data_IF_296862530276
#
_entry.id   IF_296862530276
#
_cell.length_a   1.000
_cell.length_b   1.000
_cell.length_c   1.000
_cell.angle_alpha   90.00
_cell.angle_beta   90.00
_cell.angle_gamma   90.00
#
_symmetry.space_group_name_H-M   'P 1'
#
loop_
_entity.id
_entity.type
_entity.pdbx_description
1 polymer ?
#
# COMPACT_ATOMS: atom_id res chain seq x y z
N UNK A 1 5.44 21.24 14.92
CA UNK A 1 5.90 19.94 14.46
C UNK A 1 5.85 19.80 12.83
N UNK A 2 6.92 19.47 12.08
CA UNK A 2 6.49 19.34 10.81
C UNK A 2 6.86 17.92 10.47
N UNK A 3 5.36 17.02 9.97
CA UNK A 3 5.81 15.78 9.22
C UNK A 3 5.89 15.42 8.21
N UNK A 4 7.00 14.77 7.98
CA UNK A 4 7.05 14.32 6.33
C UNK A 4 7.31 12.59 6.82
N UNK A 5 6.44 11.57 7.53
CA UNK A 5 6.37 10.44 7.42
C UNK A 5 5.23 9.99 6.85
N UNK A 6 4.18 10.48 5.75
CA UNK A 6 3.39 10.21 5.35
C UNK A 6 3.10 8.54 4.51
N UNK A 7 3.86 8.39 3.67
CA UNK A 7 4.68 7.38 3.48
C UNK A 7 4.39 5.86 4.72
N UNK A 8 4.74 6.43 5.88
CA UNK A 8 4.20 5.19 6.81
C UNK A 8 2.93 5.12 7.09
N UNK A 9 2.50 6.42 7.68
CA UNK A 9 0.53 6.37 7.68
C UNK A 9 0.25 7.97 7.62
N UNK A 10 -0.68 8.40 6.88
CA UNK A 10 -1.04 9.94 6.42
C UNK A 10 -1.28 10.48 8.03
N UNK A 11 -0.90 11.82 8.65
CA UNK A 11 -1.09 12.52 9.09
C UNK A 11 -1.10 14.38 9.20
N UNK A 12 -1.40 14.99 9.31
CA UNK A 12 -3.01 14.67 10.27
C UNK A 12 -4.37 14.21 9.59
N UNK A 13 -5.10 13.45 10.28
CA UNK A 13 -6.69 12.52 9.77
C UNK A 13 -6.93 13.74 9.02
N UNK A 14 -7.97 13.48 8.09
CA UNK A 14 -9.62 14.70 7.76
C UNK A 14 -10.04 14.51 9.17
N UNK A 15 -10.78 15.76 9.64
CA UNK A 15 -11.63 15.79 10.98
C UNK A 15 -13.13 15.21 10.40
N UNK A 16 -13.33 15.02 9.51
CA UNK A 16 -14.78 13.98 9.22
C UNK A 16 -14.26 12.84 9.64
N UNK A 17 -13.00 11.96 9.20
CA UNK A 17 -12.43 11.08 9.83
C UNK A 17 -12.76 10.63 11.46
N UNK A 18 -12.04 10.99 12.29
CA UNK A 18 -12.07 11.42 13.37
C UNK A 18 -13.70 11.30 13.65
N UNK A 19 -14.17 12.20 13.28
CA UNK A 19 -15.91 12.12 14.10
C UNK A 19 -16.60 11.17 12.91
N UNK A 20 -16.34 10.57 12.04
CA UNK A 20 -17.17 9.34 11.71
C UNK A 20 -16.92 7.80 12.59
N UNK A 21 -15.35 7.83 13.02
CA UNK A 21 -15.06 6.94 14.10
C UNK A 21 -15.76 7.18 15.40
N UNK A 22 -15.91 8.26 15.86
CA UNK A 22 -16.84 8.47 16.78
C UNK A 22 -17.65 8.13 17.10
N UNK A 23 -18.77 8.76 15.91
CA UNK A 23 -20.32 8.30 15.87
C UNK A 23 -20.23 7.16 15.77
N UNK A 24 -19.88 6.19 15.06
CA UNK A 24 -19.61 4.89 15.14
C UNK A 24 -19.70 4.40 16.22
N UNK A 25 -19.30 4.71 17.39
CA UNK A 25 -18.56 3.95 18.80
C UNK A 25 -19.58 4.72 19.46
N UNK A 26 -20.08 5.82 19.40
CA UNK A 26 -21.44 6.49 20.37
C UNK A 26 -22.34 5.86 19.88
N UNK A 27 -22.89 5.97 18.76
CA UNK A 27 -24.68 5.94 18.50
C UNK A 27 -24.80 4.37 17.99
N UNK A 28 -23.88 4.09 17.49
CA UNK A 28 -24.50 2.54 16.43
C UNK A 28 -23.14 1.39 16.46
N UNK A 29 -22.57 1.35 17.62
CA UNK A 29 -21.74 0.01 17.79
C UNK A 29 -22.11 -1.18 18.13
N UNK A 30 -23.41 -1.79 17.11
CA UNK A 30 -23.87 -2.96 17.06
C UNK A 30 -22.75 -3.80 16.55
N UNK A 31 -23.13 -4.73 16.26
CA UNK A 31 -22.39 -6.14 15.63
C UNK A 31 -23.05 -5.86 14.22
N UNK A 32 -22.41 -5.72 13.31
CA UNK A 32 -23.02 -5.31 11.45
C UNK A 32 -23.21 -6.60 11.32
N UNK A 33 -24.69 -7.10 10.38
CA UNK A 33 -24.81 -8.31 9.88
C UNK A 33 -25.59 -9.21 10.64
N UNK A 34 -25.24 -8.99 12.08
CA UNK A 34 -25.64 -10.01 13.61
C UNK A 34 -27.05 -10.09 13.72
N UNK A 35 -27.80 -8.77 13.85
CA UNK A 35 -28.72 -8.48 14.54
C UNK A 35 -30.14 -7.48 13.68
N UNK A 36 -31.33 -7.71 14.25
CA UNK A 36 -32.71 -7.57 13.10
C UNK A 36 -32.44 -6.03 13.88
N UNK A 37 -32.10 -5.82 14.42
CA UNK A 37 -32.66 -4.65 15.94
C UNK A 37 -31.84 -3.05 14.68
N UNK A 38 -32.75 -1.96 14.70
CA UNK A 38 -31.72 -0.87 14.23
C UNK A 38 -30.77 -0.48 13.65
N UNK A 39 -29.98 -0.48 15.44
CA UNK A 39 -28.46 -0.04 15.48
C UNK A 39 -27.31 -1.33 14.91
N UNK A 40 -27.54 -2.45 14.97
CA UNK A 40 -26.86 -3.28 13.77
C UNK A 40 -27.85 -3.34 12.24
N UNK A 41 -28.84 -2.60 11.87
CA UNK A 41 -29.03 -2.58 10.43
C UNK A 41 -28.17 -0.97 9.79
N UNK A 42 -28.08 -0.37 11.29
CA UNK A 42 -27.08 0.62 10.50
C UNK A 42 -25.67 0.55 10.80
N UNK A 43 -25.09 0.02 11.23
CA UNK A 43 -23.98 -0.71 11.14
C UNK A 43 -23.53 -1.50 9.84
N UNK A 44 -24.30 -2.54 9.53
CA UNK A 44 -24.10 -2.99 8.63
C UNK A 44 -24.39 -1.91 6.85
N UNK A 45 -25.41 -1.13 6.87
CA UNK A 45 -25.77 0.05 5.86
C UNK A 45 -23.97 0.79 5.51
N UNK A 46 -23.40 1.53 7.15
CA UNK A 46 -22.16 1.72 6.96
C UNK A 46 -21.17 0.67 6.62
N UNK A 47 -20.99 -0.14 6.78
CA UNK A 47 -20.35 -1.22 5.79
C UNK A 47 -20.49 -1.39 4.55
N UNK A 48 -21.26 -1.66 4.21
CA UNK A 48 -22.06 -1.61 2.75
C UNK A 48 -21.62 -0.22 1.84
N UNK A 49 -22.08 0.89 2.76
CA UNK A 49 -21.72 1.77 1.76
C UNK A 49 -20.38 1.95 1.96
N UNK A 50 -19.14 1.95 2.61
CA UNK A 50 -17.73 2.04 2.50
C UNK A 50 -17.43 0.73 1.34
N UNK A 51 -18.06 -0.37 1.53
CA UNK A 51 -17.70 -1.32 0.07
C UNK A 51 -18.00 -0.54 -1.00
N UNK A 52 -19.08 -0.17 -1.48
CA UNK A 52 -20.00 0.38 -2.52
C UNK A 52 -18.43 1.83 -2.51
N UNK A 53 -18.27 2.42 -1.93
CA UNK A 53 -17.62 3.26 -2.03
C UNK A 53 -16.01 3.19 -2.58
N UNK A 54 -15.68 2.11 -2.15
CA UNK A 54 -14.20 1.62 -2.39
C UNK A 54 -14.14 0.94 -3.99
N UNK A 55 -15.53 -0.24 -3.82
CA UNK A 55 -15.61 -0.43 -5.36
C UNK A 55 -15.52 0.60 -6.57
N UNK A 56 -16.51 1.45 -5.97
CA UNK A 56 -16.22 2.76 -6.89
C UNK A 56 -14.90 3.53 -7.42
N UNK A 57 -14.74 3.48 -6.16
CA UNK A 57 -13.39 3.94 -6.46
C UNK A 57 -11.97 2.77 -7.25
N UNK A 58 -12.18 2.02 -6.72
CA UNK A 58 -11.60 0.93 -7.60
C UNK A 58 -12.09 0.11 -8.97
N UNK A 59 -12.91 1.06 -9.39
CA UNK A 59 -13.40 0.16 -10.68
C UNK A 59 -13.78 -1.06 -10.59
N UNK A 60 -14.35 -1.85 -9.52
CA UNK A 60 -14.94 -2.97 -9.03
C UNK A 60 -16.28 -2.82 -9.17
N UNK A 61 -16.82 -3.76 -10.43
CA UNK A 61 -18.33 -3.82 -10.72
C UNK A 61 -19.52 -4.20 -9.85
N UNK A 62 -18.65 -5.01 -9.02
CA UNK A 62 -19.34 -6.13 -7.67
C UNK A 62 -18.77 -6.06 -6.46
N UNK A 63 -19.24 -4.68 -5.73
CA UNK A 63 -18.64 -4.67 -4.19
C UNK A 63 -18.83 -5.61 -3.35
N UNK A 64 -19.45 -6.38 -3.51
CA UNK A 64 -19.20 -8.00 -2.49
C UNK A 64 -17.33 -8.66 -2.99
N UNK A 65 -16.39 -8.19 -3.83
CA UNK A 65 -15.21 -8.29 -4.61
C UNK A 65 -14.04 -7.33 -3.81
N UNK A 66 -14.84 -6.39 -3.32
CA UNK A 66 -13.99 -5.49 -2.30
C UNK A 66 -13.63 -6.07 -0.56
N UNK A 67 -13.03 -6.87 -0.43
CA UNK A 67 -12.56 -7.19 1.13
C UNK A 67 -12.07 -6.17 1.99
N UNK A 68 -12.40 -6.70 2.67
CA UNK A 68 -11.92 -5.56 4.18
C UNK A 68 -11.40 -6.38 5.33
N UNK A 69 -9.81 -6.17 5.38
CA UNK A 69 -8.74 -6.59 5.57
C UNK A 69 -8.37 -5.57 6.94
N UNK A 70 -7.30 -5.61 7.77
CA UNK A 70 -7.16 -5.13 9.04
C UNK A 70 -5.72 -4.05 8.60
N UNK A 71 -5.14 -4.69 7.81
CA UNK A 71 -4.20 -3.94 6.57
C UNK A 71 -3.45 -4.22 5.41
N UNK A 72 -2.77 -4.02 4.72
CA UNK A 72 -2.47 -3.77 3.40
C UNK A 72 -1.88 -5.05 3.56
N UNK A 73 -0.89 -5.97 4.89
CA UNK A 73 -0.21 -6.78 4.79
C UNK A 73 -0.58 -7.96 5.16
N UNK A 74 -2.20 -8.26 5.45
CA UNK A 74 -3.14 -8.95 5.66
C UNK A 74 -3.96 -9.22 4.00
N UNK A 75 -3.94 -8.25 3.42
CA UNK A 75 -4.63 -7.95 1.91
C UNK A 75 -3.39 -8.99 1.03
N UNK A 76 -2.10 -8.80 1.10
CA UNK A 76 -1.01 -9.08 0.27
C UNK A 76 -0.99 -10.50 1.08
N UNK A 77 -1.10 -11.11 2.03
CA UNK A 77 -1.15 -12.17 2.54
C UNK A 77 -2.63 -13.29 2.19
N UNK A 78 -3.52 -12.47 2.41
CA UNK A 78 -4.84 -13.34 2.03
C UNK A 78 -4.72 -13.68 0.39
N UNK A 79 -4.45 -12.83 -0.44
CA UNK A 79 -4.04 -12.88 -1.86
C UNK A 79 -2.65 -14.16 -2.31
N UNK A 80 -1.31 -13.60 -1.93
CA UNK A 80 -0.42 -14.72 -1.91
C UNK A 80 -0.55 -16.27 -1.47
N UNK A 81 -1.18 -15.85 -0.24
CA UNK A 81 -0.73 -17.42 0.43
C UNK A 81 -2.26 -18.25 -0.23
N UNK A 82 -3.60 -17.33 -0.51
CA UNK A 82 -4.47 -18.13 -1.22
C UNK A 82 -4.84 -18.39 -2.95
N UNK A 83 -3.36 -17.78 -3.28
CA UNK A 83 -3.28 -18.14 -5.05
C UNK A 83 -2.15 -19.25 -4.86
N UNK A 84 -1.51 -19.52 -3.43
CA UNK A 84 0.02 -20.35 -4.02
C UNK A 84 -0.81 -22.03 -3.83
N UNK A 85 0.28 -22.82 -5.00
CA UNK A 85 -0.08 -24.18 -4.89
C UNK A 85 1.30 -25.16 -4.38
N UNK A 86 1.37 -25.95 -4.29
CA UNK A 86 3.22 -26.71 -4.05
C UNK A 86 3.52 -27.04 -5.88
N UNK A 87 4.86 -26.50 -5.93
CA UNK A 87 5.35 -26.76 -6.91
C UNK A 87 4.73 -24.74 -7.90
N UNK A 88 4.04 -24.12 -7.62
CA UNK A 88 4.19 -22.87 -8.23
C UNK A 88 5.02 -22.45 -7.72
N UNK A 89 5.77 -21.30 -9.07
CA UNK A 89 6.33 -20.55 -9.23
C UNK A 89 6.02 -18.74 -9.08
N UNK A 90 6.23 -18.14 -8.17
CA UNK A 90 6.43 -16.61 -7.89
C UNK A 90 7.27 -16.08 -8.72
N UNK A 91 6.76 -14.95 -9.43
CA UNK A 91 7.40 -13.53 -9.94
C UNK A 91 7.37 -12.25 -8.97
N UNK A 92 7.94 -11.51 -8.90
CA UNK A 92 8.19 -10.56 -7.95
C UNK A 92 9.00 -9.48 -7.91
N UNK A 93 9.27 -8.22 -7.68
CA UNK A 93 9.54 -7.22 -8.27
C UNK A 93 11.46 -7.14 -6.93
N UNK A 94 12.42 -6.89 -7.19
CA UNK A 94 13.14 -6.56 -5.61
C UNK A 94 12.61 -5.30 -5.29
N UNK A 95 11.31 -4.64 -5.44
CA UNK A 95 11.21 -3.06 -5.09
C UNK A 95 9.91 -3.99 -3.45
N UNK A 96 9.85 -4.82 -3.80
CA UNK A 96 8.91 -5.27 -2.68
C UNK A 96 9.03 -5.00 -1.44
N UNK A 97 8.06 -4.73 -0.52
CA UNK A 97 7.92 -4.57 0.43
C UNK A 97 8.10 -6.30 1.61
N UNK A 98 8.48 -5.83 2.83
CA UNK A 98 8.41 -7.14 3.58
C UNK A 98 7.09 -8.03 3.56
N UNK A 99 5.90 -7.50 3.35
CA UNK A 99 4.79 -8.10 3.64
C UNK A 99 4.27 -9.09 2.19
N UNK A 100 4.84 -8.65 1.41
CA UNK A 100 5.25 -9.64 0.37
C UNK A 100 6.13 -11.00 0.66
N UNK A 101 7.77 -9.88 0.66
CA UNK A 101 8.62 -11.06 0.73
C UNK A 101 8.49 -12.52 1.57
N UNK A 102 8.36 -11.51 3.06
CA UNK A 102 8.10 -13.12 3.96
C UNK A 102 7.37 -14.04 3.56
N UNK A 103 5.98 -13.83 3.43
CA UNK A 103 5.24 -14.97 3.18
C UNK A 103 5.67 -16.11 2.24
N UNK A 104 6.30 -15.17 0.88
CA UNK A 104 6.95 -16.08 -0.12
C UNK A 104 8.36 -16.70 0.50
N UNK A 105 9.16 -16.15 1.48
CA UNK A 105 10.50 -16.86 1.84
C UNK A 105 9.37 -17.99 3.22
N UNK A 106 8.50 -18.27 3.54
CA UNK A 106 7.98 -19.33 4.14
C UNK A 106 7.78 -20.66 3.41
N UNK A 107 7.52 -20.16 2.45
CA UNK A 107 6.78 -21.26 1.46
C UNK A 107 8.27 -21.77 0.59
N UNK A 108 9.52 -20.60 0.59
CA UNK A 108 10.56 -21.22 -0.25
C UNK A 108 11.59 -22.20 0.48
N UNK A 109 11.58 -21.95 1.41
CA UNK A 109 12.27 -22.31 2.61
C UNK A 109 11.72 -24.22 3.06
N UNK A 110 11.21 -24.06 2.79
CA UNK A 110 10.25 -25.46 2.75
C UNK A 110 9.96 -26.33 1.05
N UNK A 111 10.42 -25.90 0.12
CA UNK A 111 10.78 -26.61 -1.01
C UNK A 111 9.74 -26.56 -1.57
N UNK A 112 8.24 -25.53 -1.44
CA UNK A 112 6.97 -25.60 -1.68
C UNK A 112 6.46 -24.74 -2.98
N UNK A 113 7.53 -23.91 -3.08
CA UNK A 113 7.74 -22.95 -4.27
C UNK A 113 8.73 -22.53 -4.64
N UNK A 114 8.88 -21.88 -6.10
CA UNK A 114 10.09 -20.87 -6.50
C UNK A 114 9.75 -19.80 -6.41
N UNK A 115 11.06 -18.60 -6.31
CA UNK A 115 10.62 -17.26 -6.45
C UNK A 115 11.94 -16.36 -7.77
N UNK A 116 11.55 -15.81 -8.39
CA UNK A 116 12.19 -15.36 -9.21
C UNK A 116 11.89 -13.84 -8.97
N UNK A 117 12.97 -12.83 -8.80
CA UNK A 117 12.90 -11.57 -8.55
C UNK A 117 13.45 -10.76 -9.49
N UNK A 118 12.41 -10.27 -10.43
CA UNK A 118 12.99 -9.11 -11.30
C UNK A 118 13.82 -8.13 -10.92
N UNK A 119 14.71 -7.66 -11.86
CA UNK A 119 15.80 -6.36 -11.46
C UNK A 119 15.20 -5.16 -12.05
N UNK A 120 14.84 -4.28 -11.86
CA UNK A 120 14.65 -2.69 -12.30
C UNK A 120 16.35 -3.01 -13.18
N UNK A 121 15.34 -1.53 -13.79
CA UNK A 121 16.49 -1.00 -15.03
C UNK A 121 17.77 -0.24 -14.30
N UNK A 122 18.53 0.69 -14.61
CA UNK A 122 19.39 1.35 -14.13
C UNK A 122 18.23 2.79 -13.89
N UNK A 123 17.18 3.45 -14.59
CA UNK A 123 16.23 4.03 -13.77
C UNK A 123 14.92 3.42 -12.87
N UNK A 124 15.26 2.26 -12.47
CA UNK A 124 14.50 1.58 -11.31
C UNK A 124 13.12 0.92 -11.86
N UNK A 125 13.01 1.01 -13.33
CA UNK A 125 11.62 0.45 -13.91
C UNK A 125 12.22 -0.96 -13.89
N UNK A 126 10.66 -1.81 -13.82
CA UNK A 126 10.21 -2.82 -14.66
C UNK A 126 10.77 -3.25 -15.96
N UNK A 127 10.94 -4.02 -16.59
CA UNK A 127 10.74 -4.08 -18.38
C UNK A 127 9.69 -5.45 -18.31
N UNK A 128 8.41 -4.69 -18.97
CA UNK A 128 7.50 -5.84 -19.73
C UNK A 128 8.02 -7.31 -20.38
N UNK A 129 9.50 -6.54 -21.56
CA UNK A 129 10.06 -8.00 -22.28
C UNK A 129 10.50 -8.87 -21.24
N UNK A 130 10.85 -8.05 -19.97
CA UNK A 130 12.24 -9.05 -19.24
C UNK A 130 10.75 -10.40 -18.38
N UNK A 131 9.57 -9.27 -17.87
CA UNK A 131 8.99 -9.99 -17.70
C UNK A 131 7.99 -10.73 -18.39
N UNK A 132 7.73 -10.95 -19.57
CA UNK A 132 7.72 -11.89 -20.43
C UNK A 132 8.29 -12.39 -20.75
N UNK A 133 9.47 -12.56 -20.84
CA UNK A 133 10.52 -13.54 -20.78
C UNK A 133 10.39 -14.19 -19.54
N UNK A 134 10.70 -13.87 -18.24
CA UNK A 134 10.60 -14.60 -16.97
C UNK A 134 9.13 -15.91 -16.56
N UNK A 135 8.45 -15.16 -17.40
CA UNK A 135 7.06 -16.23 -17.61
C UNK A 135 7.01 -17.46 -17.74
N UNK A 136 7.35 -18.62 -17.30
CA UNK A 136 6.96 -19.77 -17.79
C UNK A 136 5.47 -20.21 -17.46
N UNK A 137 5.33 -21.67 -18.02
CA UNK A 137 3.97 -22.53 -18.11
C UNK A 137 3.71 -22.96 -15.85
N UNK A 138 4.56 -22.58 -15.26
CA UNK A 138 4.80 -23.47 -13.91
C UNK A 138 4.52 -21.85 -13.38
N UNK A 139 4.65 -20.67 -13.34
CA UNK A 139 4.38 -19.05 -12.90
C UNK A 139 2.93 -19.03 -12.86
N UNK A 140 2.87 -18.77 -11.48
CA UNK A 140 1.17 -19.23 -10.64
C UNK A 140 0.61 -17.89 -10.62
N UNK A 141 1.64 -16.67 -9.88
CA UNK A 141 1.50 -15.58 -9.59
C UNK A 141 2.48 -14.74 -9.70
N UNK A 142 2.12 -13.10 -10.73
CA UNK A 142 3.21 -11.95 -10.54
C UNK A 142 2.85 -11.17 -9.69
N UNK A 143 3.61 -10.57 -9.03
CA UNK A 143 3.51 -9.37 -7.70
C UNK A 143 4.32 -8.59 -8.05
N UNK A 144 3.94 -7.29 -8.30
CA UNK A 144 4.46 -6.24 -8.29
C UNK A 144 4.60 -4.58 -7.75
N UNK A 145 5.12 -4.10 -6.42
CA UNK A 145 4.95 -2.87 -6.24
C UNK A 145 4.52 -2.00 -7.04
N UNK A 146 3.52 -1.02 -6.83
CA UNK A 146 3.54 -0.18 -7.34
C UNK A 146 3.93 1.39 -8.00
N UNK A 147 4.32 1.80 -6.68
CA UNK A 147 5.18 3.07 -6.21
C UNK A 147 5.98 1.84 -5.06
N UNK A 148 7.58 2.33 -5.32
CA UNK A 148 8.63 1.95 -4.20
C UNK A 148 8.57 2.91 -3.00
N UNK A 149 8.26 2.43 -1.80
CA UNK A 149 8.03 2.79 -0.61
C UNK A 149 9.30 3.56 -0.47
N UNK A 150 10.44 3.08 -0.97
CA UNK A 150 12.28 3.77 -0.81
C UNK A 150 12.32 5.23 -1.81
N UNK A 151 12.00 4.70 -2.60
CA UNK A 151 12.82 5.88 -3.97
C UNK A 151 11.39 6.33 -4.70
N UNK A 152 10.24 5.83 -4.22
CA UNK A 152 9.43 6.70 -4.91
C UNK A 152 8.88 6.52 -6.22
N UNK A 153 9.63 5.49 -7.09
CA UNK A 153 9.61 5.55 -9.10
C UNK A 153 8.53 4.19 -8.83
N UNK A 154 7.57 5.20 -9.47
CA UNK A 154 6.40 4.21 -10.34
C UNK A 154 6.50 3.33 -11.11
N UNK A 155 6.48 1.96 -10.78
CA UNK A 155 6.61 0.97 -11.99
C UNK A 155 5.26 0.82 -13.01
N UNK A 156 5.64 0.49 -13.95
CA UNK A 156 4.61 -0.04 -15.42
C UNK A 156 3.80 -0.88 -15.37
N UNK A 157 3.33 -0.89 -14.29
CA UNK A 157 1.93 -1.96 -13.76
C UNK A 157 0.97 -2.03 -15.05
N UNK A 158 0.77 -0.93 -15.65
CA UNK A 158 -0.33 -1.32 -16.64
C UNK A 158 0.60 -2.37 -17.87
N UNK A 159 1.34 -1.83 -18.40
CA UNK A 159 2.21 -2.63 -19.05
C UNK A 159 2.49 -4.04 -18.31
N UNK A 160 3.00 -4.19 -17.41
CA UNK A 160 3.32 -5.62 -16.81
C UNK A 160 2.11 -6.38 -16.70
N UNK A 161 0.62 -5.71 -16.55
CA UNK A 161 -0.21 -6.27 -16.32
C UNK A 161 -0.55 -6.66 -17.80
N UNK A 162 -0.63 -6.54 -18.72
CA UNK A 162 -1.06 -6.36 -20.16
C UNK A 162 -0.31 -8.00 -20.78
N UNK A 163 0.93 -8.05 -19.83
CA UNK A 163 1.61 -9.10 -20.12
C UNK A 163 0.82 -10.56 -19.03
N UNK A 164 0.89 -9.95 -18.16
CA UNK A 164 0.61 -10.79 -17.13
C UNK A 164 -1.02 -11.49 -17.95
N UNK A 165 -1.92 -10.96 -18.58
CA UNK A 165 -3.59 -10.90 -18.84
C UNK A 165 -2.62 -11.39 -20.56
N UNK A 166 -2.10 -11.32 -21.40
CA UNK A 166 -1.67 -11.84 -22.49
C UNK A 166 -0.75 -13.80 -22.30
N UNK A 167 -0.36 -13.99 -21.39
CA UNK A 167 0.14 -15.08 -20.80
C UNK A 167 -0.81 -15.88 -19.85
N UNK A 168 -2.25 -15.26 -19.43
CA UNK A 168 -3.27 -15.92 -18.66
C UNK A 168 -2.65 -16.20 -17.07
N UNK A 169 -1.83 -15.08 -16.65
CA UNK A 169 -1.05 -15.35 -15.26
C UNK A 169 -1.65 -14.37 -14.40
N UNK A 170 -2.30 -14.88 -13.05
CA UNK A 170 -2.79 -13.78 -12.18
C UNK A 170 -1.81 -12.97 -12.10
N UNK A 171 -2.13 -11.20 -11.80
CA UNK A 171 -1.39 -9.73 -11.34
C UNK A 171 -1.84 -9.86 -10.12
N UNK A 172 -1.15 -9.53 -9.15
CA UNK A 172 -1.58 -8.50 -8.03
C UNK A 172 -0.96 -7.13 -8.16
N UNK A 173 -1.14 -6.33 -7.53
CA UNK A 173 -0.69 -5.39 -7.45
C UNK A 173 -0.55 -4.82 -5.83
N UNK A 174 0.51 -4.05 -5.20
CA UNK A 174 0.87 -3.78 -4.06
C UNK A 174 0.51 -2.08 -4.24
N UNK A 175 -0.90 -1.81 -3.81
CA UNK A 175 -0.60 -0.43 -4.33
C UNK A 175 -0.86 0.63 -2.92
N UNK A 176 0.16 0.28 -1.85
CA UNK A 176 0.32 0.52 -0.96
C UNK A 176 0.41 2.33 -0.83
N UNK A 177 1.34 2.77 -1.71
CA UNK A 177 2.01 4.17 -2.25
C UNK A 177 1.16 4.69 -2.90
N UNK A 178 0.31 4.16 -3.90
CA UNK A 178 -0.20 4.90 -4.45
C UNK A 178 -2.12 4.68 -4.66
N UNK A 179 -2.39 4.03 -3.65
CA UNK A 179 -4.29 4.01 -3.08
C UNK A 179 -4.36 5.90 -2.67
N UNK A 180 -4.96 6.05 -3.38
CA UNK A 180 -5.13 7.53 -3.11
C UNK A 180 -4.80 8.74 -3.69
N UNK A 181 -3.92 8.39 -4.15
CA UNK A 181 -2.71 9.23 -5.42
C UNK A 181 -2.90 8.88 -6.55
N UNK A 182 -2.87 7.96 -7.05
CA UNK A 182 -2.81 8.03 -8.47
C UNK A 182 -4.03 7.44 -8.60
N UNK A 183 -4.74 6.60 -10.20
CA UNK A 183 -5.33 6.71 -10.70
C UNK A 183 -5.22 4.58 -10.07
N UNK A 184 -6.17 3.88 -9.61
CA UNK A 184 -5.70 2.44 -9.37
C UNK A 184 -6.83 2.14 -9.04
N UNK A 185 -7.29 1.41 -10.85
CA UNK A 185 -8.31 0.79 -10.73
C UNK A 185 -7.97 -0.37 -11.39
N UNK A 186 -8.66 -1.82 -11.29
CA UNK A 186 -8.35 -3.08 -11.91
C UNK A 186 -7.94 -2.73 -13.09
N UNK A 187 -8.81 -2.16 -13.64
CA UNK A 187 -8.92 -2.02 -15.44
C UNK A 187 -7.59 -1.19 -15.86
N UNK A 188 -7.51 -0.03 -15.13
CA UNK A 188 -6.10 0.70 -15.45
C UNK A 188 -4.57 0.39 -15.36
N UNK A 189 -5.35 -0.87 -14.01
CA UNK A 189 -3.37 -1.65 -13.64
C UNK A 189 -3.52 -2.50 -14.67
N UNK A 190 -4.66 -3.34 -15.12
CA UNK A 190 -4.53 -4.54 -15.86
C UNK A 190 -4.23 -5.70 -14.73
N UNK A 191 -4.92 -5.43 -13.40
CA UNK A 191 -4.39 -5.91 -11.97
C UNK A 191 -6.09 -6.65 -12.31
N UNK A 192 -5.25 -8.32 -11.71
CA UNK A 192 -6.61 -9.51 -11.22
C UNK A 192 -7.12 -8.70 -9.18
N UNK A 193 -5.92 -8.36 -8.98
CA UNK A 193 -5.67 -8.39 -7.60
C UNK A 193 -4.95 -6.78 -6.84
N UNK A 194 -5.34 -6.02 -6.24
CA UNK A 194 -5.08 -4.70 -5.47
C UNK A 194 -5.40 -4.71 -4.05
N UNK A 195 -4.06 -4.82 -3.81
CA UNK A 195 -3.95 -4.66 -2.34
C UNK A 195 -3.33 -3.34 -1.81
N UNK A 196 -3.96 -2.77 -0.97
CA UNK A 196 -3.69 -1.42 0.01
C UNK A 196 -4.03 -1.34 1.43
N UNK A 197 -3.73 -0.25 2.46
CA UNK A 197 -3.86 0.28 3.56
C UNK A 197 -5.26 1.06 3.59
N UNK A 198 -6.10 1.58 4.33
CA UNK A 198 -7.31 2.53 4.16
C UNK A 198 -5.93 3.51 5.15
N UNK A 199 -4.63 3.41 5.64
CA UNK A 199 -4.44 4.57 6.47
C UNK A 199 -3.29 5.08 5.96
N UNK A 200 -3.15 4.99 4.59
CA UNK A 200 -2.08 5.84 3.85
C UNK A 200 -3.00 7.27 3.12
N UNK A 201 -2.74 6.92 1.90
CA UNK A 201 -3.31 8.11 1.06
C UNK A 201 -4.70 8.24 0.78
N UNK A 202 -5.47 7.14 1.15
CA UNK A 202 -6.71 6.62 1.41
C UNK A 202 -7.10 7.86 2.45
N UNK A 203 -6.45 8.13 3.16
CA UNK A 203 -6.53 9.04 4.73
C UNK A 203 -7.58 8.20 5.99
N UNK A 204 -8.13 7.01 5.34
CA UNK A 204 -8.74 6.38 6.96
C UNK A 204 -7.36 6.08 7.99
N UNK A 205 -8.09 4.93 8.76
CA UNK A 205 -7.56 5.25 10.42
C UNK A 205 -6.19 3.72 10.32
N UNK A 206 -6.20 3.46 11.16
CA UNK A 206 -5.16 2.36 11.12
C UNK A 206 -6.24 1.34 11.71
N UNK A 207 -5.74 0.13 11.20
CA UNK A 207 -6.56 -1.30 11.80
C UNK A 207 -7.58 -1.41 10.43
N UNK A 208 -7.07 -0.87 9.46
CA UNK A 208 -7.99 -1.27 7.93
C UNK A 208 -7.14 -1.26 6.89
N UNK A 209 -7.81 -1.81 6.07
CA UNK A 209 -7.48 -2.39 4.10
C UNK A 209 -8.12 -2.59 3.76
N UNK A 210 -7.77 -3.13 2.64
CA UNK A 210 -8.90 -3.58 1.26
C UNK A 210 -7.83 -4.19 0.29
N UNK A 211 -8.47 -5.63 -0.12
CA UNK A 211 -8.25 -6.32 -1.24
C UNK A 211 -9.48 -6.30 -1.99
N UNK A 212 -9.04 -5.46 -3.46
CA UNK A 212 -10.00 -5.87 -4.59
C UNK A 212 -9.57 -6.84 -5.47
N UNK A 213 -10.54 -8.00 -6.00
CA UNK A 213 -10.58 -8.79 -6.47
C UNK A 213 -11.00 -9.15 -7.89
N UNK A 214 -10.24 -8.82 -8.77
CA UNK A 214 -11.41 -9.27 -10.65
C UNK A 214 -12.33 -10.46 -10.11
N UNK A 215 -13.18 -10.26 -10.78
CA UNK A 215 -13.98 -11.55 -11.67
C UNK A 215 -13.42 -12.76 -11.92
N UNK A 216 -13.58 -13.60 -11.62
CA UNK A 216 -13.01 -15.17 -11.25
C UNK A 216 -11.99 -15.21 -10.85
N UNK A 217 -11.02 -14.52 -9.74
CA UNK A 217 -10.03 -14.70 -9.09
C UNK A 217 -10.55 -14.93 -8.09
N UNK A 218 -10.41 -15.93 -7.25
CA UNK A 218 -10.92 -16.68 -6.04
C UNK A 218 -10.08 -17.23 -5.10
N UNK A 219 -8.97 -16.04 -4.42
CA UNK A 219 -7.76 -16.73 -3.93
C UNK A 219 -8.44 -17.85 -2.34
N UNK A 220 -7.83 -19.31 -2.19
CA UNK A 220 -8.16 -19.55 -0.87
C UNK A 220 -8.49 -18.47 0.04
N UNK A 221 -9.12 -18.59 0.99
CA UNK A 221 -9.47 -17.78 2.62
C UNK A 221 -8.76 -18.09 3.36
N UNK A 222 -7.28 -16.86 4.13
CA UNK A 222 -6.26 -17.32 4.81
C UNK A 222 -7.02 -17.13 6.20
N UNK A 223 -8.01 -16.68 6.60
CA UNK A 223 -8.69 -17.41 8.24
C UNK A 223 -10.31 -17.55 7.99
N UNK A 224 -10.43 -18.79 8.68
CA UNK A 224 -11.83 -19.55 8.75
C UNK A 224 -12.26 -19.03 10.11
N UNK A 225 -13.39 -18.90 9.77
CA UNK A 225 -14.47 -18.75 11.36
C UNK A 225 -15.85 -18.54 11.05
N UNK A 226 -16.76 -17.95 11.92
CA UNK A 226 -17.83 -17.28 11.79
C UNK A 226 -18.20 -16.22 10.86
N UNK A 227 -18.63 -16.18 9.77
CA UNK A 227 -19.00 -15.10 9.24
C UNK A 227 -20.70 -14.25 9.64
N UNK A 228 -21.17 -14.45 9.68
CA UNK A 228 -23.10 -14.54 10.19
C UNK A 228 -23.79 -14.80 9.00
N UNK A 229 -23.36 -15.45 7.86
CA UNK A 229 -24.15 -16.70 7.09
C UNK A 229 -23.73 -18.35 7.53
N UNK A 230 -24.57 -18.66 7.15
CA UNK A 230 -24.56 -20.30 6.68
C UNK A 230 -23.90 -20.84 8.03
N UNK A 231 -24.66 -20.10 9.49
CA UNK A 231 -24.18 -20.92 10.33
C UNK A 231 -24.78 -22.17 11.21
N UNK A 232 -25.15 -23.18 10.55
CA UNK A 232 -25.65 -24.55 10.30
C UNK A 232 -24.89 -25.55 9.83
N UNK A 233 -23.73 -24.56 8.78
CA UNK A 233 -22.46 -25.10 8.23
C UNK A 233 -21.57 -25.25 9.29
N UNK A 234 -20.81 -26.76 9.41
CA UNK A 234 -19.23 -26.49 9.45
C UNK A 234 -18.22 -26.29 8.66
N UNK A 235 -18.18 -25.59 7.22
CA UNK A 235 -17.68 -25.65 6.07
C UNK A 235 -17.92 -23.72 5.60
N UNK A 236 -16.79 -23.14 5.89
CA UNK A 236 -16.84 -21.91 5.26
C UNK A 236 -17.90 -21.52 4.08
N UNK A 237 -18.52 -20.99 3.92
CA UNK A 237 -19.39 -19.95 2.87
C UNK A 237 -18.25 -19.65 1.85
N UNK A 238 -19.08 -19.79 0.41
CA UNK A 238 -18.55 -19.98 -0.68
C UNK A 238 -18.84 -18.26 -0.70
N UNK A 239 -20.10 -17.60 -0.18
CA UNK A 239 -20.18 -16.28 -0.64
C UNK A 239 -19.79 -15.31 -0.47
N UNK A 240 -19.43 -14.03 -1.42
CA UNK A 240 -18.58 -13.00 -0.85
C UNK A 240 -19.32 -12.21 -0.30
N UNK A 241 -19.10 -11.40 0.40
CA UNK A 241 -17.35 -11.01 1.02
C UNK A 241 -17.02 -11.73 2.53
N UNK A 242 -18.69 -12.92 2.50
CA UNK A 242 -18.48 -13.77 3.34
C UNK A 242 -17.40 -14.37 3.79
N UNK A 243 -16.61 -15.36 2.29
CA UNK A 243 -16.01 -16.09 2.44
C UNK A 243 -14.54 -15.60 3.01
N UNK A 244 -14.35 -14.44 2.88
CA UNK A 244 -12.78 -13.82 3.11
C UNK A 244 -13.09 -12.92 5.08
N UNK A 245 -14.03 -12.68 4.95
CA UNK A 245 -14.58 -12.05 6.15
C UNK A 245 -15.37 -12.52 7.49
N UNK A 246 -13.90 -13.16 7.89
CA UNK A 246 -14.55 -13.89 9.17
C UNK A 246 -14.22 -13.47 10.43
N UNK A 247 -15.30 -13.24 11.18
CA UNK A 247 -15.11 -12.35 12.93
C UNK A 247 -15.73 -11.41 12.32
N UNK A 248 -15.73 -10.03 13.42
CA UNK A 248 -16.56 -9.33 13.66
C UNK A 248 -16.00 -8.09 13.44
N UNK A 249 -16.13 -7.38 12.11
CA UNK A 249 -15.25 -6.27 11.34
C UNK A 249 -15.37 -5.40 12.14
N UNK A 250 -14.53 -4.38 11.97
CA UNK A 250 -13.56 -3.24 12.28
C UNK A 250 -14.99 -2.21 12.19
N UNK A 251 -16.14 -2.07 12.43
CA UNK A 251 -16.89 -0.93 12.36
C UNK A 251 -16.80 0.50 12.40
N UNK A 252 -16.17 0.97 13.26
CA UNK A 252 -15.14 2.32 13.46
C UNK A 252 -14.46 2.46 12.42
N UNK A 253 -13.03 1.83 12.57
CA UNK A 253 -12.26 1.71 11.35
C UNK A 253 -12.72 2.26 9.75
N UNK A 254 -14.07 1.02 9.61
CA UNK A 254 -14.72 0.98 8.27
C UNK A 254 -15.83 2.57 8.41
N UNK A 255 -16.13 2.87 9.32
CA UNK A 255 -16.75 4.00 9.27
C UNK A 255 -15.70 5.55 8.60
N UNK A 256 -14.38 5.59 9.95
CA UNK A 256 -13.43 6.29 9.06
C UNK A 256 -13.12 6.28 7.82
N UNK A 257 -12.88 4.91 7.08
CA UNK A 257 -12.73 4.33 6.10
C UNK A 257 -13.84 5.49 5.11
N UNK A 258 -14.36 5.24 5.03
CA UNK A 258 -15.32 5.63 3.89
C UNK A 258 -15.31 7.15 4.28
N UNK A 259 -15.33 8.07 5.16
CA UNK A 259 -15.12 9.63 5.05
C UNK A 259 -13.69 9.29 4.58
N UNK A 260 -12.91 8.81 4.89
CA UNK A 260 -11.54 9.14 3.88
C UNK A 260 -11.50 8.95 2.69
N UNK A 261 -11.96 7.99 2.20
CA UNK A 261 -12.63 7.61 0.91
C UNK A 261 -13.29 8.43 0.31
N UNK A 262 -14.46 9.49 0.34
CA UNK A 262 -14.98 10.74 0.48
C UNK A 262 -14.38 11.74 0.55
N UNK A 263 -13.29 12.04 1.12
CA UNK A 263 -12.28 13.40 1.40
C UNK A 263 -11.72 12.66 -0.07
N UNK A 264 -10.80 11.82 -0.49
CA UNK A 264 -9.78 11.72 -1.22
C UNK A 264 -9.85 11.47 -2.65
N UNK A 265 -11.66 11.08 -3.35
CA UNK A 265 -12.11 10.61 -4.10
C UNK A 265 -12.30 11.66 -4.89
N UNK A 266 -12.41 13.00 -4.39
CA UNK A 266 -13.10 13.99 -5.90
C UNK A 266 -12.08 15.22 -5.88
N UNK A 267 -11.05 14.98 -5.11
CA UNK A 267 -9.68 15.38 -5.25
C UNK A 267 -8.14 14.95 -5.08
N UNK A 268 -8.28 13.84 -5.74
CA UNK A 268 -7.05 12.74 -5.94
C UNK A 268 -5.95 13.76 -6.91
N UNK A 269 -6.31 14.23 -8.23
CA UNK A 269 -5.75 14.91 -9.05
C UNK A 269 -5.01 16.13 -8.08
N UNK A 270 -5.64 16.97 -7.43
CA UNK A 270 -4.94 17.94 -6.77
C UNK A 270 -4.30 17.41 -5.57
N UNK A 271 -4.28 16.33 -4.73
CA UNK A 271 -3.62 15.97 -4.04
C UNK A 271 -2.73 15.53 -4.51
N UNK A 272 -2.49 14.64 -5.50
CA UNK A 272 -1.07 14.13 -6.38
C UNK A 272 -0.82 15.13 -6.94
N UNK A 273 -0.65 16.20 -7.32
CA UNK A 273 -0.07 17.55 -8.20
C UNK A 273 0.35 18.20 -7.04
N UNK A 274 -0.27 18.71 -6.06
CA UNK A 274 0.41 19.22 -4.95
C UNK A 274 1.65 18.47 -4.17
N UNK A 275 1.63 16.79 -4.17
CA UNK A 275 2.50 16.47 -3.72
C UNK A 275 3.75 16.25 -3.89
N UNK A 276 3.49 16.07 -5.44
CA UNK A 276 4.20 15.94 -6.44
C UNK A 276 5.20 17.15 -6.62
N UNK A 277 4.88 18.42 -6.89
CA UNK A 277 5.34 19.86 -6.60
C UNK A 277 6.14 20.03 -5.29
N UNK A 278 5.29 19.79 -4.05
CA UNK A 278 6.34 19.85 -2.88
C UNK A 278 7.28 18.80 -2.52
N UNK A 279 7.73 17.84 -2.93
CA UNK A 279 8.38 16.69 -3.52
C UNK A 279 9.52 17.29 -4.16
N UNK A 280 9.49 17.69 -5.16
CA UNK A 280 10.03 18.08 -6.21
C UNK A 280 11.19 20.02 -6.10
N UNK A 281 10.23 20.05 -4.99
CA UNK A 281 11.06 21.24 -4.01
C UNK A 281 11.83 20.61 -3.30
N UNK A 282 11.56 19.70 -2.17
CA UNK A 282 12.45 19.20 -1.48
C UNK A 282 13.51 18.39 -2.42
N UNK A 283 13.44 17.75 -3.09
CA UNK A 283 14.41 17.06 -3.57
C UNK A 283 15.40 18.33 -4.36
N UNK A 284 15.03 19.17 -5.09
CA UNK A 284 16.12 20.14 -5.47
C UNK A 284 16.81 21.03 -4.45
N UNK A 285 15.91 21.14 -3.12
CA UNK A 285 16.97 21.65 -2.16
C UNK A 285 17.56 20.52 -1.43
N UNK A 286 17.63 19.55 -1.45
CA UNK A 286 18.29 18.50 -0.73
C UNK A 286 19.57 18.14 -1.96
N UNK A 287 19.39 18.45 -3.02
CA UNK A 287 20.72 17.79 -3.89
C UNK A 287 21.74 19.03 -3.81
N UNK A 288 20.86 20.20 -2.89
CA UNK A 288 22.28 21.00 -3.18
C UNK A 288 22.89 21.24 -1.70
N UNK A 289 22.50 20.34 -0.87
CA UNK A 289 23.06 19.79 0.13
C UNK A 289 24.47 19.11 0.40
N UNK A 290 25.61 19.49 0.72
CA UNK A 290 27.23 18.36 0.12
C UNK A 290 27.12 17.35 1.17
N UNK A 291 27.25 15.90 0.74
CA UNK A 291 27.20 15.31 1.95
C UNK A 291 26.12 14.24 1.92
N UNK A 292 24.65 14.48 0.83
CA UNK A 292 23.48 13.90 0.52
C UNK A 292 23.50 13.10 -0.52
N UNK A 293 23.58 11.80 -1.10
CA UNK A 293 22.87 11.37 -2.10
C UNK A 293 21.40 10.92 -1.95
N UNK A 294 20.89 11.56 -2.77
CA UNK A 294 19.77 11.30 -3.16
C UNK A 294 19.17 10.18 -3.70
N UNK A 295 18.48 8.91 -3.34
CA UNK A 295 17.96 7.80 -3.78
C UNK A 295 17.30 7.96 -4.98
N UNK A 296 17.39 7.09 -6.51
CA UNK A 296 16.37 6.64 -7.15
C UNK A 296 16.31 7.51 -8.42
N UNK A 297 16.40 7.71 -9.39
CA UNK A 297 16.56 7.87 -10.23
C UNK A 297 15.91 9.65 -10.73
N UNK A 298 16.52 10.43 -11.36
CA UNK A 298 15.32 11.90 -11.01
C UNK A 298 14.65 12.01 -12.42
N UNK A 299 15.07 11.23 -13.59
CA UNK A 299 13.67 10.86 -14.72
C UNK A 299 12.63 10.49 -14.43
N UNK A 300 12.97 9.38 -13.41
CA UNK A 300 11.96 7.94 -13.58
C UNK A 300 10.38 8.84 -13.41
N UNK A 301 9.77 8.40 -13.30
CA UNK A 301 8.11 8.60 -12.79
C UNK A 301 8.28 8.54 -10.88
N UNK A 302 7.19 9.48 -10.15
CA UNK A 302 7.45 9.33 -8.71
C UNK A 302 6.43 9.66 -7.75
N UNK A 303 5.65 8.78 -6.95
CA UNK A 303 5.17 9.59 -5.55
C UNK A 303 5.77 10.41 -4.81
N UNK A 304 5.05 11.11 -4.31
CA UNK A 304 6.00 12.06 -3.24
C UNK A 304 6.38 11.19 -2.04
N UNK A 305 7.69 11.02 -2.40
CA UNK A 305 9.03 9.94 -1.60
C UNK A 305 10.01 10.36 -2.21
N UNK A 306 10.70 10.68 -0.80
CA UNK A 306 12.54 11.21 -1.49
C UNK A 306 13.24 10.24 -0.19
N UNK A 307 14.20 9.78 -0.56
CA UNK A 307 15.21 8.99 0.37
C UNK A 307 16.22 9.44 -0.16
N UNK A 308 17.04 10.00 1.04
CA UNK A 308 18.68 10.33 1.28
C UNK A 308 19.30 9.55 2.01
N UNK A 309 20.68 9.45 1.64
CA UNK A 309 21.85 8.82 2.45
C UNK A 309 22.77 9.61 2.73
N UNK A 310 23.12 9.92 3.94
CA UNK A 310 24.10 11.12 4.63
C UNK A 310 25.65 10.43 4.09
N UNK A 311 26.60 11.17 4.18
CA UNK A 311 27.59 11.01 4.20
C UNK A 311 28.38 10.34 5.26
N UNK A 312 29.02 9.57 5.49
CA UNK A 312 29.16 8.24 6.26
C UNK A 312 28.30 6.98 7.26
N UNK A 313 27.39 7.30 6.17
CA UNK A 313 26.26 6.29 5.92
C UNK A 313 25.47 6.03 7.07
N UNK A 314 25.20 7.09 7.99
CA UNK A 314 24.05 6.68 9.75
C UNK A 314 23.04 7.20 9.57
N UNK A 315 22.28 7.20 8.38
CA UNK A 315 20.75 7.64 8.21
C UNK A 315 19.82 7.44 9.55
N UNK A 316 20.53 6.86 10.87
CA UNK A 316 19.57 6.53 11.84
C UNK A 316 19.72 8.08 12.65
N UNK A 317 21.30 8.08 13.20
CA UNK A 317 21.70 9.47 13.34
C UNK A 317 20.99 10.48 12.93
N UNK A 318 20.79 10.80 11.56
CA UNK A 318 20.05 11.84 11.07
C UNK A 318 18.78 12.15 11.73
N UNK A 319 18.05 10.86 11.08
CA UNK A 319 16.78 10.77 11.59
C UNK A 319 16.15 11.12 13.04
N UNK A 320 17.48 10.54 14.05
CA UNK A 320 17.03 11.04 15.50
C UNK A 320 17.26 12.89 15.61
N UNK A 321 18.11 13.41 15.17
CA UNK A 321 18.66 14.57 15.03
C UNK A 321 17.60 15.64 14.60
N UNK A 322 16.81 14.64 13.13
CA UNK A 322 15.56 15.40 12.97
C UNK A 322 14.29 15.38 14.08
N UNK A 323 14.08 14.41 14.14
CA UNK A 323 13.38 14.29 15.11
C UNK A 323 13.36 15.36 16.45
N UNK A 324 14.48 15.39 16.99
CA UNK A 324 14.87 16.25 18.13
C UNK A 324 15.05 17.52 17.25
N UNK A 325 14.57 17.97 16.27
CA UNK A 325 14.32 19.94 15.95
C UNK A 325 12.92 19.70 15.50
N UNK A 326 12.02 18.64 15.81
CA UNK A 326 10.43 18.55 15.39
C UNK A 326 10.05 18.53 14.16
N UNK A 327 11.44 17.55 13.27
CA UNK A 327 11.11 17.19 11.77
C UNK A 327 10.98 15.85 11.91
N UNK A 328 9.79 15.15 12.00
CA UNK A 328 9.38 13.87 11.87
C UNK A 328 9.66 13.14 10.47
N UNK A 329 10.53 12.32 10.43
CA UNK A 329 10.87 11.60 9.06
C UNK A 329 11.50 10.16 9.44
N UNK A 330 11.33 9.15 8.58
CA UNK A 330 11.90 7.59 9.08
C UNK A 330 13.21 7.33 8.59
N UNK A 331 14.23 6.91 9.41
CA UNK A 331 15.53 6.32 9.36
C UNK A 331 15.24 4.76 8.65
N UNK A 332 16.06 4.22 8.05
CA UNK A 332 16.39 2.96 7.87
C UNK A 332 16.36 1.79 7.09
N UNK A 333 15.87 0.91 7.05
CA UNK A 333 15.54 -0.02 5.23
C UNK A 333 14.11 0.03 4.97
N UNK A 334 13.07 0.78 5.42
CA UNK A 334 12.12 1.17 5.18
C UNK A 334 10.81 -0.61 4.72
N UNK A 335 11.58 -1.23 5.57
CA UNK A 335 10.52 -2.49 4.73
C UNK A 335 11.07 -3.55 3.78
N UNK A 336 12.18 -2.86 2.59
CA UNK A 336 12.17 -3.25 1.38
C UNK A 336 13.91 -3.68 1.71
N UNK A 337 14.14 -4.43 1.89
CA UNK A 337 15.88 -5.04 2.17
C UNK A 337 15.99 -5.37 1.10
N UNK A 338 15.27 -6.14 -0.09
CA UNK A 338 15.77 -5.87 -1.45
C UNK A 338 16.02 -5.02 -2.22
N UNK A 339 14.79 -3.87 -2.18
CA UNK A 339 15.39 -2.60 -2.81
C UNK A 339 16.57 -1.72 -2.34
N UNK A 340 16.82 -1.50 -0.40
CA UNK A 340 18.06 -1.51 -0.32
C UNK A 340 19.53 -2.60 -0.47
N UNK A 341 19.21 -3.72 -0.78
CA UNK A 341 20.65 -4.32 -1.82
C UNK A 341 20.62 -3.92 -3.00
N UNK A 342 19.69 -3.67 -3.62
CA UNK A 342 20.04 -3.56 -4.85
C UNK A 342 20.51 -1.70 -5.01
N UNK A 343 20.27 -0.98 -4.02
CA UNK A 343 20.74 0.24 -4.14
C UNK A 343 22.12 0.42 -3.48
N UNK A 344 22.56 -0.74 -2.71
CA UNK A 344 23.91 -0.76 -1.83
C UNK A 344 23.96 0.14 -0.25
N UNK A 345 22.39 0.13 -0.16
CA UNK A 345 22.40 0.70 1.20
C UNK A 345 21.72 0.19 2.60
N UNK A 346 21.90 -1.43 2.54
CA UNK A 346 22.23 -2.02 3.00
C UNK A 346 22.55 -2.06 4.49
N UNK A 347 23.62 -1.24 4.75
CA UNK A 347 24.23 -1.12 5.86
C UNK A 347 24.27 0.09 6.44
N UNK A 348 23.96 1.21 5.55
CA UNK A 348 23.51 2.69 5.50
C UNK A 348 21.89 3.05 6.13
N UNK A 349 21.19 2.25 5.52
CA UNK A 349 20.01 2.50 5.14
C UNK A 349 19.23 3.70 4.31
N UNK A 350 18.58 4.63 4.57
CA UNK A 350 18.42 5.77 3.45
C UNK A 350 17.01 6.50 4.88
N UNK A 351 17.50 8.33 4.81
CA UNK A 351 16.12 8.93 5.59
C UNK A 351 15.19 9.25 4.26
N UNK A 352 13.83 8.71 4.80
CA UNK A 352 13.11 9.20 3.96
C UNK A 352 11.71 10.19 4.42
N UNK A 353 11.42 11.07 3.48
CA UNK A 353 10.73 12.29 3.63
C UNK A 353 9.51 11.78 2.76
N UNK A 354 8.03 12.18 2.98
CA UNK A 354 7.19 12.01 2.06
C UNK A 354 6.44 13.06 2.59
N UNK A 355 5.88 14.26 2.05
CA UNK A 355 5.12 14.84 2.00
C UNK A 355 3.98 14.18 1.86
N UNK A 356 3.04 15.05 2.50
CA UNK A 356 0.81 14.89 2.69
C UNK A 356 0.43 16.01 2.13
N UNK A 357 -0.67 15.64 1.84
CA UNK A 357 -2.03 16.45 1.61
C UNK A 357 -1.64 17.67 2.20
N UNK A 358 -1.74 18.18 3.70
CA UNK A 358 -1.78 18.70 4.39
C UNK A 358 -0.23 19.30 4.85
N UNK A 359 1.04 18.99 4.43
CA UNK A 359 2.09 19.97 4.28
C UNK A 359 2.40 20.82 4.02
N UNK A 360 2.71 21.99 3.89
CA UNK A 360 2.67 23.02 3.17
C UNK A 360 4.76 23.59 2.51
N UNK A 361 4.38 24.73 1.40
CA UNK A 361 5.75 25.02 1.17
C UNK A 361 6.91 25.42 1.88
N UNK A 362 6.07 26.07 3.25
CA UNK A 362 7.53 26.78 4.41
C UNK A 362 7.64 25.27 5.13
N UNK A 363 6.77 24.31 5.15
CA UNK A 363 7.63 22.96 5.88
C UNK A 363 8.93 22.48 5.21
N UNK A 364 8.32 22.00 3.82
CA UNK A 364 9.78 22.42 3.02
C UNK A 364 10.90 22.40 3.58
N UNK A 365 10.83 23.81 3.36
CA UNK A 365 12.23 24.92 3.40
C UNK A 365 12.21 24.48 4.95
N UNK A 366 11.81 24.58 5.73
CA UNK A 366 11.85 24.84 7.39
C UNK A 366 12.71 23.41 7.00
N UNK A 367 12.54 22.29 6.77
CA UNK A 367 13.16 21.36 6.64
C UNK A 367 14.30 20.50 6.17
N UNK A 368 14.34 21.75 4.82
CA UNK A 368 15.60 21.05 4.25
C UNK A 368 16.78 21.66 4.45
N UNK A 369 16.11 23.41 5.54
CA UNK A 369 17.00 24.12 6.23
C UNK A 369 17.85 23.55 7.26
N UNK A 370 17.02 22.66 7.80
CA UNK A 370 17.16 22.22 9.25
C UNK A 370 18.25 20.57 8.75
N UNK A 371 17.89 20.07 7.31
CA UNK A 371 18.96 18.96 6.73
C UNK A 371 20.09 19.74 7.04
N UNK A 372 20.24 20.99 6.00
CA UNK A 372 21.38 21.74 5.71
C UNK A 372 22.49 21.71 6.91
N UNK A 373 21.53 22.18 8.22
CA UNK A 373 22.40 22.81 9.26
C UNK A 373 23.29 21.17 9.80
N UNK A 374 22.65 19.98 10.16
CA UNK A 374 22.80 19.30 10.54
C UNK A 374 24.00 18.38 9.49
N UNK A 375 23.91 18.74 8.27
CA UNK A 375 25.63 18.47 7.61
C UNK A 375 26.74 18.89 7.70
N UNK A 376 26.67 20.17 8.33
CA UNK A 376 27.70 20.60 8.44
C UNK A 376 28.44 20.49 9.91
#
# INVERSE_FOLDING_TARGET
>A
MIYLDNAATSFPKPPQVVRAMSEAIEHYGANPGRGGHQLALQAGRTVEKCREAAAKFLGVPKPERVIFTRNCTESLNLAIVGMLHKGAEVICSHGEHNAVMRPLERYVSRDEITVKLLRPDPHGLLSPDVLRSAITTDTALVIVCHASNVTGVIQPVRELGAVCRERGVPFLVDAAQTAGILDVTLDTLNADLIAMPGHKGLMGPHGTGLLALREGIDPEPLILGGTGSASESVRQPSLLPDRYESGTLNLPGIAGLLAGIEFVAPQREEIHRRETRLNDRLRQQLKEIPGLTILGDELAPRVAITAVVPAGGDSAALADALDATGVAVRGGLHCAPAMHSYLGTMKSGAVRFAPGPFTTERNIDDASALVARLMR
#
